data_IF_381884926839
#
_entry.id   IF_381884926839
#
_cell.length_a   1.000
_cell.length_b   1.000
_cell.length_c   1.000
_cell.angle_alpha   90.00
_cell.angle_beta   90.00
_cell.angle_gamma   90.00
#
_symmetry.space_group_name_H-M   'P 1'
#
loop_
_entity.id
_entity.type
_entity.pdbx_description
1 polymer ?
#
# COMPACT_ATOMS: atom_id res chain seq x y z
N UNK A 1 -1.97 -0.84 28.04
CA UNK A 1 -0.92 -0.11 28.92
C UNK A 1 -0.06 1.57 28.59
N UNK A 2 0.59 1.43 27.31
CA UNK A 2 0.89 2.12 26.72
C UNK A 2 0.39 3.01 26.26
N UNK A 3 -0.88 3.30 25.36
CA UNK A 3 -2.52 4.16 25.12
C UNK A 3 -3.05 5.24 26.74
N UNK A 4 -3.05 4.39 27.84
CA UNK A 4 -3.37 4.73 28.69
C UNK A 4 -2.90 5.34 29.19
N UNK A 5 -0.81 5.18 29.48
CA UNK A 5 -0.20 6.44 30.14
C UNK A 5 -0.03 7.40 29.24
N UNK A 6 -0.35 7.29 27.89
CA UNK A 6 -0.12 9.08 27.13
C UNK A 6 -1.34 9.11 27.50
N UNK A 7 -2.85 9.09 27.40
CA UNK A 7 -4.04 9.89 27.90
C UNK A 7 -3.29 10.53 29.17
N UNK A 8 -3.28 9.72 30.32
CA UNK A 8 -2.96 9.94 31.99
C UNK A 8 -1.98 11.54 31.51
N UNK A 9 -0.92 11.07 31.01
CA UNK A 9 0.37 12.15 31.35
C UNK A 9 -0.49 13.24 30.06
N UNK A 10 -1.24 13.30 29.03
CA UNK A 10 -2.07 14.65 28.39
C UNK A 10 -3.08 14.75 29.30
N UNK A 11 -3.84 14.10 30.53
CA UNK A 11 -4.75 14.78 31.37
C UNK A 11 -4.02 15.38 32.09
N UNK A 12 -2.78 14.77 32.79
CA UNK A 12 -1.65 16.05 33.94
C UNK A 12 -1.47 17.13 33.30
N UNK A 13 -1.15 16.92 32.15
CA UNK A 13 -0.88 18.30 30.78
C UNK A 13 -1.56 19.39 30.96
N UNK A 14 -2.78 18.87 30.57
CA UNK A 14 -3.57 20.05 30.79
C UNK A 14 -4.12 20.52 32.12
N UNK A 15 -3.79 20.16 33.01
CA UNK A 15 -4.30 20.73 34.03
C UNK A 15 -3.15 21.27 34.67
N UNK A 16 -1.81 21.35 34.40
CA UNK A 16 -0.50 22.16 34.57
C UNK A 16 0.30 22.53 33.65
N UNK A 17 -0.50 23.50 32.44
CA UNK A 17 0.48 23.68 31.36
C UNK A 17 1.45 24.45 31.53
N UNK A 18 2.38 23.72 31.35
CA UNK A 18 3.92 24.51 31.38
C UNK A 18 5.01 24.27 30.09
N UNK A 19 5.47 25.00 29.79
CA UNK A 19 5.89 24.84 27.95
C UNK A 19 7.59 24.01 28.14
N UNK A 20 7.62 23.79 29.80
CA UNK A 20 9.37 23.03 29.86
C UNK A 20 8.44 21.62 30.94
N UNK A 21 6.95 21.75 30.66
CA UNK A 21 6.67 20.45 31.52
C UNK A 21 7.17 19.22 31.20
N UNK A 22 7.80 18.17 32.47
CA UNK A 22 7.79 17.18 32.13
C UNK A 22 7.37 15.85 31.34
N UNK A 23 5.68 16.18 31.77
CA UNK A 23 4.46 15.65 31.37
C UNK A 23 4.48 15.64 29.23
N UNK A 24 4.86 17.21 28.96
CA UNK A 24 5.09 17.07 27.57
C UNK A 24 5.91 16.34 26.88
N UNK A 25 7.10 16.49 26.89
CA UNK A 25 8.38 15.24 26.65
C UNK A 25 7.96 13.79 26.87
N UNK A 26 6.95 13.52 27.98
CA UNK A 26 6.71 12.08 28.15
C UNK A 26 5.68 11.64 27.11
N UNK A 27 4.72 12.66 26.71
CA UNK A 27 3.53 12.30 26.17
C UNK A 27 4.64 12.12 24.35
N UNK A 28 5.17 13.32 24.27
CA UNK A 28 5.89 13.05 22.55
C UNK A 28 6.98 11.00 22.49
N UNK A 29 7.71 10.86 24.05
CA UNK A 29 8.37 10.12 24.23
C UNK A 29 7.34 8.91 23.85
N UNK A 30 6.47 8.68 24.66
CA UNK A 30 5.37 7.61 24.68
C UNK A 30 4.85 7.39 23.14
N UNK A 31 4.24 8.54 23.08
CA UNK A 31 3.54 8.61 21.05
C UNK A 31 4.51 7.95 20.05
N UNK A 32 6.28 8.46 20.47
CA UNK A 32 7.01 7.77 19.54
C UNK A 32 7.17 5.93 19.60
N UNK A 33 7.16 5.74 20.77
CA UNK A 33 7.45 4.52 21.26
C UNK A 33 6.84 3.73 20.53
N UNK A 34 4.91 4.25 20.73
CA UNK A 34 3.98 3.34 20.59
C UNK A 34 4.14 2.87 18.76
N UNK A 35 4.30 4.37 18.23
CA UNK A 35 4.20 4.24 16.59
C UNK A 35 5.32 3.48 16.48
N UNK A 36 6.04 3.33 17.12
CA UNK A 36 7.38 2.31 16.46
C UNK A 36 6.85 1.21 16.34
N UNK A 37 6.05 0.33 17.66
CA UNK A 37 5.85 -0.86 18.35
C UNK A 37 4.66 -1.30 17.33
N UNK A 38 3.84 -0.18 17.09
CA UNK A 38 2.53 -0.34 16.30
C UNK A 38 2.85 -0.72 14.91
N UNK A 39 4.00 -0.05 14.06
CA UNK A 39 4.61 -0.60 12.94
C UNK A 39 5.23 -2.59 12.49
N UNK A 40 5.89 -2.20 13.81
CA UNK A 40 6.86 -3.49 13.82
C UNK A 40 6.34 -5.08 13.44
N UNK A 41 5.14 -5.10 14.06
CA UNK A 41 4.58 -6.34 13.96
C UNK A 41 3.94 -6.87 12.84
N UNK A 42 3.61 -5.35 11.82
CA UNK A 42 3.13 -5.81 10.15
C UNK A 42 4.08 -6.58 9.38
N UNK A 43 3.07 -7.33 8.79
CA UNK A 43 3.86 -8.12 7.56
C UNK A 43 4.13 -7.01 6.03
N UNK A 44 5.09 -7.24 5.54
CA UNK A 44 5.79 -6.27 4.45
C UNK A 44 4.63 -6.38 3.01
N UNK A 45 4.02 -7.19 3.03
CA UNK A 45 2.43 -7.45 2.21
C UNK A 45 1.58 -6.66 2.70
N UNK A 46 1.33 -6.20 4.14
CA UNK A 46 0.02 -5.42 4.09
C UNK A 46 0.90 -3.74 4.60
N UNK A 47 2.37 -3.54 4.51
CA UNK A 47 2.67 -2.56 4.69
C UNK A 47 2.54 -1.24 3.80
N UNK A 48 1.96 -1.50 2.45
CA UNK A 48 1.14 -0.83 2.11
C UNK A 48 -0.45 0.17 2.78
N UNK A 49 -0.76 -0.70 3.25
CA UNK A 49 -2.03 -0.19 3.93
C UNK A 49 -2.09 0.53 5.17
N UNK A 50 -0.81 0.16 5.73
CA UNK A 50 -0.58 1.04 6.71
C UNK A 50 0.26 2.44 6.38
N UNK A 51 0.95 2.31 5.54
CA UNK A 51 1.31 3.59 5.19
C UNK A 51 0.53 4.53 4.26
N UNK A 52 -1.27 3.77 3.94
CA UNK A 52 -2.39 4.82 3.91
C UNK A 52 -3.10 5.50 4.93
N UNK A 53 -2.99 4.44 6.08
CA UNK A 53 -3.63 4.93 7.54
C UNK A 53 -2.98 5.51 8.70
N UNK A 54 -1.56 5.65 8.49
CA UNK A 54 -0.77 6.40 8.75
C UNK A 54 -1.08 7.89 8.11
N UNK A 55 -1.12 7.84 6.89
CA UNK A 55 -1.33 9.18 5.70
C UNK A 55 -2.96 9.56 6.34
N UNK A 56 -4.08 8.98 6.65
CA UNK A 56 -5.13 9.52 7.44
C UNK A 56 -4.72 10.09 8.22
N UNK A 57 -4.23 9.55 8.98
CA UNK A 57 -3.98 9.58 10.77
C UNK A 57 -2.79 11.38 10.72
N UNK A 58 -1.60 11.35 10.22
CA UNK A 58 -1.53 12.71 9.84
C UNK A 58 -2.51 14.18 9.47
N UNK A 59 -3.63 13.98 8.41
CA UNK A 59 -4.19 14.58 8.05
C UNK A 59 -5.24 14.80 9.39
N UNK A 60 -5.82 13.35 9.96
CA UNK A 60 -6.36 13.89 11.19
C UNK A 60 -5.75 15.07 12.49
N UNK A 61 -4.62 14.71 12.78
CA UNK A 61 -3.29 14.85 13.43
C UNK A 61 -3.10 16.81 13.05
N UNK A 62 -3.37 16.91 11.77
CA UNK A 62 -2.95 18.68 11.06
C UNK A 62 -4.92 19.09 11.61
N UNK A 63 -5.68 18.24 11.37
CA UNK A 63 -7.06 19.33 11.33
C UNK A 63 -6.98 19.20 12.91
N UNK A 64 -6.91 18.20 14.12
CA UNK A 64 -6.88 18.61 15.14
C UNK A 64 -5.61 20.19 15.58
N UNK A 65 -4.37 20.31 15.21
CA UNK A 65 -3.76 21.29 15.31
C UNK A 65 -4.12 22.35 14.87
N UNK A 66 -5.04 22.90 13.81
CA UNK A 66 -6.11 23.33 13.15
C UNK A 66 -6.99 24.17 14.01
N UNK A 67 -7.50 23.08 14.68
CA UNK A 67 -8.30 23.42 15.78
C UNK A 67 -7.95 24.51 16.75
N UNK A 68 -6.63 23.61 17.25
CA UNK A 68 -6.19 24.53 18.59
C UNK A 68 -5.36 25.92 18.56
N UNK A 69 -5.32 25.79 17.30
CA UNK A 69 -4.49 27.56 16.48
C UNK A 69 -5.40 28.16 15.89
N UNK A 70 -6.78 27.59 15.79
CA UNK A 70 -7.64 28.41 15.01
C UNK A 70 -7.63 28.54 13.52
N UNK A 71 -7.15 27.52 12.86
CA UNK A 71 -6.21 28.23 11.52
C UNK A 71 -7.55 27.32 10.74
N UNK A 72 -8.71 27.70 9.97
CA UNK A 72 -9.20 27.29 8.95
C UNK A 72 -9.00 26.14 7.89
N UNK A 73 -7.88 26.81 7.13
CA UNK A 73 -6.97 26.57 6.27
C UNK A 73 -6.61 24.88 6.78
N UNK A 74 -5.76 24.55 7.71
CA UNK A 74 -5.40 23.60 8.33
C UNK A 74 -6.40 22.43 8.65
N UNK A 75 -7.90 23.19 9.34
CA UNK A 75 -8.85 22.05 9.22
C UNK A 75 -9.61 21.18 7.92
N UNK A 76 -9.36 22.33 7.39
CA UNK A 76 -10.24 21.94 6.13
C UNK A 76 -8.70 21.03 5.13
N UNK A 77 -7.57 21.52 5.09
CA UNK A 77 -6.60 20.48 4.62
C UNK A 77 -6.64 19.81 5.18
N UNK A 78 -6.61 19.24 6.73
CA UNK A 78 -6.01 17.94 7.35
C UNK A 78 -7.54 16.74 7.33
N UNK A 79 -8.91 17.45 7.18
CA UNK A 79 -9.67 16.78 7.43
C UNK A 79 -9.86 16.14 5.70
N UNK A 80 -9.81 16.36 4.79
CA UNK A 80 -9.64 16.34 3.46
C UNK A 80 -8.68 14.98 3.09
N UNK A 81 -7.66 15.22 3.80
CA UNK A 81 -6.51 13.95 3.86
C UNK A 81 -7.05 13.37 4.75
N UNK A 82 -7.37 13.93 6.05
CA UNK A 82 -7.83 12.58 6.70
C UNK A 82 -8.91 11.48 6.23
N UNK A 83 -9.60 12.07 5.48
CA UNK A 83 -10.69 11.24 4.72
C UNK A 83 -10.51 10.50 4.01
N UNK A 84 -9.34 11.37 2.96
CA UNK A 84 -9.59 10.69 1.73
C UNK A 84 -8.44 9.24 2.10
N UNK A 85 -7.22 9.55 2.86
CA UNK A 85 -6.67 8.33 3.23
C UNK A 85 -7.62 6.85 4.12
N UNK A 86 -8.61 7.31 5.11
CA UNK A 86 -9.47 6.28 5.26
C UNK A 86 -10.05 5.66 4.25
N UNK A 87 -10.58 6.35 3.32
CA UNK A 87 -11.50 5.93 2.15
C UNK A 87 -10.29 4.86 1.55
N UNK A 88 -9.05 5.35 1.17
CA UNK A 88 -8.25 4.52 0.22
C UNK A 88 -7.34 3.23 1.28
N UNK A 89 -7.33 3.57 2.51
CA UNK A 89 -6.99 2.32 3.30
C UNK A 89 -8.15 1.22 3.07
N UNK A 90 -10.13 2.01 3.07
CA UNK A 90 -10.78 0.51 3.06
C UNK A 90 -10.80 -0.07 1.54
N UNK A 91 -10.72 0.52 0.52
CA UNK A 91 -10.57 0.18 -0.56
C UNK A 91 -9.39 -0.65 -0.54
N UNK A 92 -8.57 -0.28 -0.62
CA UNK A 92 -7.36 -1.48 -0.46
C UNK A 92 -7.10 -2.67 0.62
N UNK A 93 -7.95 -2.23 1.73
CA UNK A 93 -8.46 -3.69 2.25
C UNK A 93 -9.49 -4.82 1.59
N UNK A 94 -10.22 -4.15 1.15
CA UNK A 94 -11.21 -4.56 0.12
C UNK A 94 -10.93 -5.41 -0.81
N UNK A 95 -9.73 -4.67 -1.81
CA UNK A 95 -8.91 -5.78 -2.77
C UNK A 95 -8.00 -6.59 -2.58
N UNK A 96 -7.55 -6.17 -0.81
CA UNK A 96 -7.04 -7.45 -0.53
C UNK A 96 -7.69 -8.74 0.26
N UNK A 97 -8.90 -9.07 -0.09
CA UNK A 97 -9.74 -9.40 1.19
C UNK A 97 -9.50 -9.48 2.44
N UNK A 98 -8.76 -8.58 2.82
CA UNK A 98 -8.31 -8.55 4.50
C UNK A 98 -9.01 -7.27 5.10
N UNK A 99 -9.65 -7.59 6.02
CA UNK A 99 -10.11 -6.37 7.12
C UNK A 99 -9.16 -5.58 7.57
N UNK A 100 -9.71 -4.54 8.12
CA UNK A 100 -8.38 -3.20 8.71
C UNK A 100 -7.97 -4.01 10.03
N UNK A 101 -8.87 -4.29 10.84
CA UNK A 101 -8.59 -5.32 11.99
C UNK A 101 -7.21 -6.40 11.66
N UNK A 102 -7.81 -6.93 11.24
CA UNK A 102 -6.59 -8.18 10.29
C UNK A 102 -5.29 -7.92 10.11
N UNK A 103 -5.39 -6.48 9.15
CA UNK A 103 -3.87 -6.18 8.89
C UNK A 103 -3.23 -5.63 10.07
N UNK A 104 -4.12 -4.47 10.99
CA UNK A 104 -3.40 -3.67 12.25
C UNK A 104 -2.80 -4.98 13.18
N UNK A 105 -3.63 -6.09 13.25
CA UNK A 105 -3.30 -7.21 13.94
C UNK A 105 -2.91 -8.20 13.33
N UNK A 106 -2.71 -8.42 12.38
CA UNK A 106 -1.78 -9.86 11.41
C UNK A 106 -0.84 -10.34 12.16
N UNK A 107 0.36 -9.43 12.97
CA UNK A 107 1.24 -10.04 14.01
C UNK A 107 1.15 -10.48 15.43
N UNK A 108 -0.31 -10.30 15.55
CA UNK A 108 -0.67 -10.72 16.99
C UNK A 108 -1.26 -12.04 16.91
N UNK A 109 -2.08 -12.80 15.75
CA UNK A 109 -2.52 -13.38 15.37
C UNK A 109 -1.22 -15.07 15.44
N UNK A 110 -2.12 -16.33 15.17
CA UNK A 110 -1.72 -17.45 15.72
C UNK A 110 -1.30 -18.45 14.16
N UNK A 111 -0.25 -18.61 13.81
CA UNK A 111 -0.11 -18.69 12.22
C UNK A 111 -0.96 -19.86 12.25
N UNK A 112 -1.69 -19.61 11.17
CA UNK A 112 -2.52 -20.93 10.72
C UNK A 112 -1.59 -21.33 9.52
N UNK A 113 -1.66 -22.83 10.07
CA UNK A 113 -0.65 -23.81 9.01
C UNK A 113 -1.30 -23.83 7.81
N UNK A 114 -1.10 -23.40 6.60
CA UNK A 114 -1.33 -23.49 4.93
C UNK A 114 -1.16 -24.90 4.79
N UNK A 115 -2.38 -25.61 4.31
CA UNK A 115 -2.59 -26.39 3.73
C UNK A 115 -1.53 -27.03 2.75
N UNK A 116 -0.73 -28.45 2.08
CA UNK A 116 0.34 -28.54 1.32
C UNK A 116 -0.29 -28.55 -0.38
N UNK A 117 0.18 -27.50 -0.47
CA UNK A 117 0.00 -26.93 -2.34
C UNK A 117 0.06 -28.83 -2.89
N UNK A 118 -0.86 -29.13 -3.35
CA UNK A 118 -0.87 -30.19 -4.41
C UNK A 118 -0.94 -29.86 -6.08
N UNK A 119 0.20 -30.18 -5.90
CA UNK A 119 0.46 -30.01 -7.82
C UNK A 119 1.98 -30.51 -8.10
N UNK A 120 2.21 -30.55 -9.46
CA UNK A 120 3.47 -30.74 -9.95
C UNK A 120 3.82 -29.13 -10.43
N UNK A 121 4.86 -28.88 -10.73
CA UNK A 121 6.06 -27.89 -11.31
C UNK A 121 6.23 -28.40 -12.79
N UNK A 122 5.77 -27.39 -13.48
CA UNK A 122 6.04 -27.72 -15.04
C UNK A 122 7.31 -26.38 -15.25
N UNK A 123 8.35 -26.59 -15.48
CA UNK A 123 8.97 -26.18 -15.78
C UNK A 123 9.13 -25.90 -17.25
N UNK A 124 9.08 -24.39 -17.49
CA UNK A 124 9.08 -24.03 -19.29
C UNK A 124 11.08 -23.61 -19.43
N UNK A 125 11.34 -23.30 -20.72
CA UNK A 125 12.71 -22.65 -20.86
C UNK A 125 11.94 -21.56 -21.61
N UNK A 126 12.59 -20.21 -21.54
CA UNK A 126 12.59 -19.22 -22.55
C UNK A 126 12.63 -19.81 -24.25
N UNK A 127 13.41 -20.53 -24.72
CA UNK A 127 13.48 -21.22 -25.91
C UNK A 127 11.76 -22.00 -26.21
N UNK A 128 11.06 -22.28 -25.15
CA UNK A 128 9.84 -23.38 -25.31
C UNK A 128 8.86 -22.34 -25.24
N UNK A 129 9.17 -21.15 -24.48
CA UNK A 129 7.94 -20.24 -24.22
C UNK A 129 7.73 -19.18 -25.71
N UNK A 130 8.74 -19.07 -26.36
CA UNK A 130 9.00 -18.38 -28.02
C UNK A 130 7.96 -19.03 -28.68
N UNK A 131 7.90 -19.88 -29.23
CA UNK A 131 6.76 -21.21 -29.77
C UNK A 131 5.18 -20.81 -28.85
N UNK A 132 5.17 -20.76 -28.32
CA UNK A 132 3.88 -20.11 -27.42
C UNK A 132 3.77 -18.75 -27.86
N UNK A 133 4.48 -18.03 -27.52
CA UNK A 133 4.13 -16.54 -27.72
C UNK A 133 3.57 -15.96 -29.43
N UNK A 134 5.06 -16.49 -29.94
CA UNK A 134 5.10 -16.73 -31.58
C UNK A 134 3.75 -16.73 -32.17
N UNK A 135 2.89 -18.05 -31.83
CA UNK A 135 1.78 -18.71 -32.36
C UNK A 135 0.37 -17.81 -31.26
N UNK A 136 0.74 -16.92 -30.32
CA UNK A 136 -0.36 -16.56 -30.02
C UNK A 136 -1.25 -15.37 -30.68
N UNK A 137 -2.25 -15.44 -30.67
CA UNK A 137 -2.99 -13.87 -31.34
C UNK A 137 -3.50 -12.98 -30.50
N UNK A 138 -3.38 -13.29 -28.65
CA UNK A 138 -3.77 -12.51 -27.74
C UNK A 138 -3.02 -12.88 -26.60
N UNK A 139 -2.24 -12.18 -26.16
CA UNK A 139 -1.34 -12.11 -24.91
C UNK A 139 -2.07 -10.88 -23.99
N UNK A 140 -2.31 -11.36 -22.80
CA UNK A 140 -2.52 -10.52 -21.71
C UNK A 140 -1.30 -10.53 -20.90
N UNK A 141 -0.88 -9.54 -20.59
CA UNK A 141 0.41 -9.29 -19.52
C UNK A 141 -0.26 -8.96 -17.93
N UNK A 142 0.19 -9.64 -16.85
CA UNK A 142 -0.18 -9.62 -15.37
C UNK A 142 0.86 -9.20 -14.62
N UNK A 143 1.17 -7.85 -14.87
CA UNK A 143 2.69 -7.77 -14.14
C UNK A 143 2.42 -7.74 -12.63
N UNK A 144 3.39 -7.77 -12.20
CA UNK A 144 3.32 -7.87 -10.13
C UNK A 144 4.69 -7.44 -9.79
N UNK A 145 4.95 -7.46 -8.14
CA UNK A 145 5.89 -6.76 -7.80
C UNK A 145 7.39 -7.47 -8.29
N UNK A 146 7.40 -7.93 -8.65
CA UNK A 146 9.06 -8.68 -8.89
C UNK A 146 8.90 -8.21 -10.79
N UNK A 147 8.28 -7.30 -11.32
CA UNK A 147 8.73 -6.79 -12.61
C UNK A 147 9.61 -5.17 -11.96
N UNK A 148 8.47 -5.01 -11.04
CA UNK A 148 9.20 -3.78 -10.35
C UNK A 148 10.97 -3.79 -9.50
N UNK A 149 10.90 -4.78 -9.10
CA UNK A 149 12.13 -5.44 -8.16
C UNK A 149 13.16 -5.55 -9.62
N UNK A 150 12.82 -6.09 -10.27
CA UNK A 150 13.59 -6.32 -11.57
C UNK A 150 14.10 -5.44 -12.80
N UNK A 151 13.42 -4.19 -12.15
CA UNK A 151 13.07 -3.17 -13.41
C UNK A 151 12.56 -3.26 -15.08
N UNK A 152 11.97 -4.60 -14.89
CA UNK A 152 11.99 -4.88 -16.20
C UNK A 152 10.78 -4.06 -17.06
N UNK A 153 10.08 -3.33 -16.71
CA UNK A 153 9.06 -2.75 -17.26
C UNK A 153 9.21 -2.36 -18.63
N UNK A 154 10.66 -1.80 -18.62
CA UNK A 154 11.08 -1.76 -20.25
C UNK A 154 11.01 -3.01 -21.50
N UNK A 155 11.89 -3.58 -20.37
CA UNK A 155 11.94 -5.54 -21.29
C UNK A 155 10.36 -5.89 -21.85
N UNK A 156 9.37 -5.79 -20.80
CA UNK A 156 8.24 -5.88 -21.25
C UNK A 156 7.91 -5.17 -21.88
N UNK A 157 8.29 -4.14 -22.18
CA UNK A 157 7.29 -3.04 -23.25
C UNK A 157 7.84 -3.42 -24.64
N UNK A 158 8.76 -3.82 -24.50
CA UNK A 158 10.06 -4.00 -25.67
C UNK A 158 9.39 -5.77 -26.29
N UNK A 159 8.82 -6.56 -25.32
CA UNK A 159 8.14 -7.87 -26.12
C UNK A 159 6.74 -7.54 -26.10
N UNK A 160 6.40 -6.30 -25.66
CA UNK A 160 5.12 -6.19 -26.46
C UNK A 160 5.13 -5.17 -27.59
N UNK A 161 5.76 -4.71 -28.14
CA UNK A 161 5.66 -4.08 -29.06
C UNK A 161 6.04 -5.19 -30.42
N UNK A 162 6.80 -6.42 -30.18
CA UNK A 162 7.41 -7.47 -31.04
C UNK A 162 6.25 -8.06 -30.79
N UNK A 163 5.46 -8.23 -30.12
CA UNK A 163 3.93 -9.38 -30.36
C UNK A 163 3.08 -8.69 -31.19
N UNK A 164 2.48 -6.96 -30.66
CA UNK A 164 1.60 -6.88 -31.58
C UNK A 164 2.45 -6.87 -33.04
N UNK A 165 3.84 -6.10 -33.49
CA UNK A 165 4.16 -6.22 -34.96
C UNK A 165 4.05 -7.64 -35.57
N UNK A 166 3.83 -8.85 -34.48
CA UNK A 166 4.24 -10.09 -35.55
C UNK A 166 2.10 -10.19 -35.38
N UNK A 167 1.27 -9.03 -35.41
CA UNK A 167 0.01 -9.68 -35.07
C UNK A 167 -1.25 -9.35 -33.97
N UNK A 168 -0.33 -10.04 -32.72
CA UNK A 168 -1.41 -10.42 -31.72
C UNK A 168 -1.96 -9.38 -30.96
N UNK A 169 -2.71 -8.96 -30.28
CA UNK A 169 -3.27 -8.11 -29.48
C UNK A 169 -3.40 -8.35 -28.07
N UNK A 170 -2.35 -6.77 -27.69
CA UNK A 170 -1.80 -7.47 -26.54
C UNK A 170 -2.39 -6.74 -25.06
N UNK A 171 -2.51 -6.75 -24.20
CA UNK A 171 -3.49 -5.77 -22.95
C UNK A 171 -2.43 -6.66 -21.52
N UNK A 172 -2.69 -4.97 -21.00
CA UNK A 172 -1.98 -5.53 -19.56
C UNK A 172 -3.48 -5.50 -18.39
N UNK A 173 -3.54 -6.57 -17.82
CA UNK A 173 -4.40 -6.80 -16.49
C UNK A 173 -4.04 -6.26 -15.42
N UNK A 174 -4.53 -5.53 -14.84
CA UNK A 174 -3.84 -4.60 -13.48
C UNK A 174 -4.57 -5.48 -12.32
N UNK A 175 -3.96 -6.20 -11.19
CA UNK A 175 -4.35 -6.41 -10.21
C UNK A 175 -4.66 -4.82 -9.27
N UNK A 176 -5.65 -4.65 -8.54
CA UNK A 176 -5.54 -3.15 -7.86
C UNK A 176 -4.28 -2.79 -6.93
N UNK A 177 -4.38 -4.52 -6.09
CA UNK A 177 -3.15 -4.25 -5.32
C UNK A 177 -1.97 -4.77 -6.03
N UNK A 178 -1.39 -4.66 -7.14
CA UNK A 178 -0.15 -5.35 -7.25
C UNK A 178 0.96 -4.26 -7.28
N UNK A 179 1.86 -4.91 -6.56
CA UNK A 179 2.79 -4.05 -6.02
C UNK A 179 3.09 -3.79 -4.90
N UNK A 180 3.57 -2.94 -4.39
CA UNK A 180 4.08 -2.29 -2.83
C UNK A 180 2.89 -0.86 -2.77
N UNK A 181 2.86 -0.38 -3.59
CA UNK A 181 1.29 0.98 -3.40
C UNK A 181 0.77 1.03 -4.29
N UNK A 182 -0.89 1.82 -3.57
CA UNK A 182 -1.84 2.09 -5.15
C UNK A 182 -1.72 2.34 -6.06
N UNK A 183 -1.86 1.80 -7.30
CA UNK A 183 -1.59 1.98 -9.00
C UNK A 183 0.27 2.47 -9.25
N UNK A 184 0.47 1.65 -8.43
CA UNK A 184 2.75 1.18 -8.30
C UNK A 184 2.37 0.76 -9.80
N UNK A 185 1.79 0.08 -10.44
CA UNK A 185 2.01 -0.97 -11.63
C UNK A 185 1.62 0.21 -12.71
N UNK A 186 0.12 0.91 -12.94
CA UNK A 186 0.48 1.88 -13.73
C UNK A 186 1.24 3.02 -13.91
N UNK A 187 1.64 3.25 -12.51
CA UNK A 187 2.78 4.14 -12.85
C UNK A 187 4.14 3.82 -13.39
N UNK A 188 4.72 2.69 -13.44
CA UNK A 188 5.67 2.05 -13.59
C UNK A 188 5.50 1.58 -14.97
N UNK A 189 4.07 1.12 -15.82
CA UNK A 189 4.21 0.85 -16.83
C UNK A 189 4.17 2.19 -17.82
N UNK A 190 3.79 3.42 -17.29
CA UNK A 190 3.44 4.97 -17.71
C UNK A 190 4.96 5.33 -18.13
N UNK A 191 5.74 4.95 -17.00
CA UNK A 191 6.95 5.40 -17.25
C UNK A 191 7.86 4.58 -18.22
N UNK A 192 7.71 3.29 -18.65
CA UNK A 192 7.84 2.91 -19.59
C UNK A 192 7.04 3.08 -21.03
N UNK A 193 6.41 4.13 -21.09
CA UNK A 193 5.15 4.59 -22.15
C UNK A 193 4.50 3.66 -22.90
N UNK A 194 3.91 2.64 -22.22
CA UNK A 194 2.49 2.03 -22.06
C UNK A 194 1.34 2.33 -22.71
N UNK A 195 0.57 2.40 -23.68
CA UNK A 195 -0.41 3.21 -23.76
C UNK A 195 -1.70 2.67 -23.06
N UNK A 196 -2.45 3.70 -22.57
CA UNK A 196 -2.97 3.76 -20.86
C UNK A 196 -4.17 2.98 -21.68
N UNK A 197 -4.46 2.43 -22.96
CA UNK A 197 -5.51 2.03 -23.20
C UNK A 197 -5.47 0.67 -23.04
N UNK A 198 -4.15 0.41 -23.18
CA UNK A 198 -3.92 -0.75 -23.11
C UNK A 198 -3.86 -1.72 -21.91
N UNK A 199 -3.62 -0.65 -20.73
CA UNK A 199 -4.02 -0.92 -19.13
C UNK A 199 -5.66 -1.51 -18.88
N UNK A 200 -5.95 -2.40 -18.52
CA UNK A 200 -7.16 -2.97 -18.09
C UNK A 200 -6.98 -3.03 -16.87
N UNK A 201 -7.75 -2.60 -15.67
CA UNK A 201 -8.01 -2.53 -14.57
C UNK A 201 -8.91 -4.20 -14.21
N UNK A 202 -9.43 -4.68 -13.35
CA UNK A 202 -10.14 -5.65 -13.01
C UNK A 202 -11.53 -5.80 -12.97
N UNK A 203 -12.02 -4.26 -13.15
CA UNK A 203 -13.61 -4.72 -13.39
C UNK A 203 -13.72 -3.97 -14.53
#
# INVERSE_FOLDING_TARGET
LLLGAIILSGLIFIANPGGTSFWLFLIIALALTLGVMAVIPIGGADMPVVISLLNSYSGIAAAAAGFAVNNNLLIVAGSLVGASGIILTQIMCKAMNRSLTNVLFSGFGAVKKQEAIEGEVKPITAEDAFYILEAASSVVFVPGYGMAVAQAQHVVKELCELLEENGAEVNFAIHPVAGRMPGHMNVLLAEADVPYDQLVEMD
#
